data_IF_433419026131
#
_entry.id   IF_433419026131
#
_cell.length_a   1.000
_cell.length_b   1.000
_cell.length_c   1.000
_cell.angle_alpha   90.00
_cell.angle_beta   90.00
_cell.angle_gamma   90.00
#
_symmetry.space_group_name_H-M   'P 1'
#
loop_
_entity.id
_entity.type
_entity.pdbx_description
1 polymer ?
#
# COMPACT_ATOMS: atom_id res chain seq x y z
N UNK A 1 11.96 -16.98 14.47
CA UNK A 1 11.22 -15.79 14.21
C UNK A 1 11.01 -15.59 12.85
N UNK A 2 9.79 -15.86 12.65
CA UNK A 2 10.04 -15.16 10.48
C UNK A 2 9.97 -13.83 10.84
N UNK A 3 10.93 -13.42 10.11
CA UNK A 3 11.21 -11.97 9.64
C UNK A 3 9.88 -11.85 8.52
N UNK A 4 8.56 -11.58 8.61
CA UNK A 4 7.79 -11.22 7.67
C UNK A 4 8.75 -10.43 6.52
N UNK A 5 9.54 -10.79 5.84
CA UNK A 5 10.37 -9.84 4.55
C UNK A 5 9.12 -8.75 4.18
N UNK A 6 9.33 -7.59 4.66
CA UNK A 6 8.65 -6.32 3.80
C UNK A 6 8.55 -6.71 2.47
N UNK A 7 7.21 -6.81 2.21
CA UNK A 7 6.81 -7.36 0.64
C UNK A 7 7.06 -6.45 -0.31
N UNK A 8 7.31 -4.86 0.15
CA UNK A 8 7.62 -3.99 -0.75
C UNK A 8 8.75 -2.76 -0.15
N UNK A 9 9.47 -2.16 -1.07
CA UNK A 9 11.00 -1.15 -0.35
C UNK A 9 10.37 -0.24 -1.67
N UNK A 10 10.71 1.29 -1.46
CA UNK A 10 11.06 2.27 -1.57
C UNK A 10 12.64 2.44 -2.16
N UNK A 11 13.09 2.30 -3.73
CA UNK A 11 13.84 2.07 -4.10
C UNK A 11 14.10 3.29 -4.95
N UNK A 12 14.03 4.37 -5.17
CA UNK A 12 13.83 5.97 -6.00
C UNK A 12 12.69 6.80 -5.79
N UNK A 13 13.41 7.58 -5.31
CA UNK A 13 11.93 8.63 -5.38
C UNK A 13 12.88 10.28 -6.45
N UNK A 14 12.47 10.83 -7.65
CA UNK A 14 12.91 11.62 -7.90
C UNK A 14 11.54 12.57 -8.47
N UNK A 15 11.62 13.94 -7.12
CA UNK A 15 10.89 14.58 -7.37
C UNK A 15 8.85 13.99 -6.81
N UNK A 16 8.17 13.73 -8.33
CA UNK A 16 6.64 13.33 -8.41
C UNK A 16 6.25 12.30 -8.49
N UNK A 17 8.27 11.22 -8.96
CA UNK A 17 8.26 9.90 -9.43
C UNK A 17 8.46 8.96 -8.20
N UNK A 18 7.81 7.86 -7.81
CA UNK A 18 8.65 6.70 -6.53
C UNK A 18 8.75 5.79 -7.75
N UNK A 19 9.39 5.05 -7.43
CA UNK A 19 9.61 3.68 -7.71
C UNK A 19 9.70 2.72 -6.30
N UNK A 20 9.03 1.84 -6.04
CA UNK A 20 8.50 0.73 -4.92
C UNK A 20 8.99 -0.77 -5.96
N UNK A 21 9.82 -1.15 -5.29
CA UNK A 21 9.85 -2.56 -5.74
C UNK A 21 9.62 -3.43 -4.70
N UNK A 22 8.86 -4.56 -5.23
CA UNK A 22 8.55 -5.98 -4.41
C UNK A 22 8.57 -7.13 -4.32
N UNK A 23 8.99 -8.28 -3.96
CA UNK A 23 8.45 -9.71 -4.29
C UNK A 23 7.68 -10.32 -3.82
N UNK A 24 7.36 -11.31 -4.16
CA UNK A 24 5.84 -12.01 -4.27
C UNK A 24 6.90 -13.15 -4.00
N UNK A 25 6.28 -14.45 -3.53
CA UNK A 25 6.53 -15.88 -3.23
C UNK A 25 5.47 -16.44 -3.74
N UNK A 26 5.45 -17.01 -5.11
CA UNK A 26 4.46 -17.99 -5.84
C UNK A 26 4.41 -19.58 -5.15
N UNK A 27 3.58 -19.81 -4.69
CA UNK A 27 2.99 -21.07 -3.63
C UNK A 27 2.57 -22.35 -5.24
N UNK A 28 2.46 -21.74 -6.07
CA UNK A 28 1.45 -22.85 -7.08
C UNK A 28 -0.04 -22.87 -6.83
N UNK A 29 -0.38 -21.97 -5.72
CA UNK A 29 -2.07 -22.22 -5.56
C UNK A 29 -2.47 -20.96 -5.81
N UNK A 30 -3.58 -21.10 -7.00
CA UNK A 30 -4.08 -19.70 -7.40
C UNK A 30 -4.44 -18.98 -6.51
N UNK A 31 -4.93 -19.28 -5.57
CA UNK A 31 -5.96 -18.56 -4.73
C UNK A 31 -4.96 -17.80 -3.38
N UNK A 32 -3.95 -18.83 -3.05
CA UNK A 32 -3.25 -18.14 -2.30
C UNK A 32 -2.32 -17.12 -2.56
N UNK A 33 -1.68 -17.23 -3.98
CA UNK A 33 -0.67 -16.32 -4.42
C UNK A 33 -1.39 -15.25 -5.08
N UNK A 34 -2.92 -15.09 -5.31
CA UNK A 34 -3.70 -13.72 -5.86
C UNK A 34 -3.77 -12.79 -4.63
N UNK A 35 -3.70 -14.12 -3.21
CA UNK A 35 -4.02 -13.34 -1.75
C UNK A 35 -2.33 -12.14 -1.61
N UNK A 36 -1.07 -12.83 -1.92
CA UNK A 36 -0.18 -12.71 -1.42
C UNK A 36 0.11 -11.64 -2.52
N UNK A 37 -0.07 -11.41 -3.71
CA UNK A 37 0.06 -10.82 -4.94
C UNK A 37 -0.62 -9.37 -4.78
N UNK A 38 -2.12 -9.17 -4.12
CA UNK A 38 -2.74 -8.45 -3.42
C UNK A 38 -2.11 -7.98 -1.97
N UNK A 39 -1.57 -8.52 -1.32
CA UNK A 39 -1.46 -7.61 0.31
C UNK A 39 -0.06 -7.08 -0.81
N UNK A 40 1.07 -7.53 -1.45
CA UNK A 40 2.20 -7.10 -1.52
C UNK A 40 2.15 -5.34 -2.36
N UNK A 41 1.00 -5.27 -3.39
CA UNK A 41 0.57 -4.42 -4.02
C UNK A 41 -0.10 -3.24 -2.93
N UNK A 42 -0.79 -3.72 -2.00
CA UNK A 42 -1.71 -2.56 -1.43
C UNK A 42 -0.46 -2.00 -0.46
N UNK A 43 0.62 -2.79 0.30
CA UNK A 43 1.82 -2.24 0.73
C UNK A 43 2.72 -1.39 -0.28
N UNK A 44 3.12 -2.07 -0.95
CA UNK A 44 3.55 -1.25 -2.42
C UNK A 44 2.97 0.20 -2.22
N UNK A 45 1.53 0.31 -2.60
CA UNK A 45 0.83 1.79 -2.14
C UNK A 45 0.74 2.38 -1.39
N UNK A 46 0.63 1.86 -0.46
CA UNK A 46 1.15 2.80 1.11
C UNK A 46 2.23 3.12 0.75
N UNK A 47 3.30 2.62 0.47
CA UNK A 47 5.06 3.46 0.81
C UNK A 47 4.69 4.14 -0.48
N UNK A 48 3.99 4.00 -1.73
CA UNK A 48 4.82 5.32 -2.29
C UNK A 48 3.60 6.39 -1.92
N UNK A 49 2.61 6.46 -1.72
CA UNK A 49 1.89 7.42 -0.79
C UNK A 49 2.43 8.18 0.28
N UNK A 50 3.65 7.65 0.77
CA UNK A 50 4.17 7.83 1.94
C UNK A 50 5.09 9.35 1.57
N UNK A 51 5.76 9.69 0.41
CA UNK A 51 6.04 11.47 0.01
C UNK A 51 5.32 11.92 -0.38
N UNK A 52 4.39 11.56 -0.44
CA UNK A 52 3.16 12.39 -0.67
C UNK A 52 2.07 13.11 0.21
N UNK A 53 1.96 12.27 1.66
CA UNK A 53 1.56 12.72 3.25
C UNK A 53 2.89 13.43 3.41
N UNK A 54 4.22 13.16 3.35
CA UNK A 54 5.14 14.15 4.05
C UNK A 54 5.17 15.42 3.46
N UNK A 55 5.15 15.56 1.88
CA UNK A 55 4.84 16.80 1.56
C UNK A 55 3.50 17.76 1.90
N UNK A 56 2.46 16.99 2.01
CA UNK A 56 1.77 17.64 2.89
C UNK A 56 1.09 18.30 4.08
N UNK A 57 2.60 17.92 5.08
CA UNK A 57 3.17 18.43 6.08
C UNK A 57 3.68 19.18 6.14
N UNK A 58 4.50 19.61 5.46
CA UNK A 58 5.51 20.83 4.68
C UNK A 58 4.68 22.03 4.29
N UNK A 59 3.26 21.55 3.44
CA UNK A 59 2.28 22.80 2.85
C UNK A 59 1.22 22.48 3.69
N UNK A 60 0.94 22.62 5.05
CA UNK A 60 0.46 23.10 5.97
C UNK A 60 -1.38 22.76 5.61
N UNK A 61 -2.02 21.67 5.61
CA UNK A 61 -3.09 21.07 6.43
C UNK A 61 -3.12 19.60 6.28
N UNK A 62 -3.36 19.58 7.77
CA UNK A 62 -3.20 18.60 8.91
C UNK A 62 -4.48 17.68 8.55
N UNK A 63 -4.70 17.10 7.53
CA UNK A 63 -6.03 16.20 7.22
C UNK A 63 -5.80 14.98 8.27
N UNK A 64 -6.14 14.63 9.57
CA UNK A 64 -6.51 13.40 10.26
C UNK A 64 -7.16 12.57 9.83
N UNK A 65 -6.52 11.42 9.62
CA UNK A 65 -7.10 9.60 9.48
C UNK A 65 -8.35 9.94 9.14
N UNK A 66 -8.71 9.06 7.88
CA UNK A 66 -10.19 8.55 7.03
C UNK A 66 -9.14 7.37 6.87
N UNK A 67 -9.46 6.34 7.82
CA UNK A 67 -9.63 5.33 8.08
C UNK A 67 -10.80 5.19 6.94
N UNK A 68 -11.44 4.91 5.95
CA UNK A 68 -12.54 4.28 5.22
C UNK A 68 -12.99 3.11 5.43
N UNK A 69 -13.83 3.39 6.47
CA UNK A 69 -14.68 2.05 6.49
C UNK A 69 -15.70 1.86 5.42
N UNK A 70 -15.62 0.81 4.92
CA UNK A 70 -16.38 0.21 3.63
C UNK A 70 -18.41 0.48 4.36
N UNK A 71 -18.60 1.37 4.70
CA UNK A 71 -20.27 1.62 4.82
C UNK A 71 -20.67 0.88 3.39
N UNK A 72 -21.12 -0.65 3.84
CA UNK A 72 -21.86 -1.08 2.71
C UNK A 72 -23.23 0.00 2.85
N UNK A 73 -23.72 0.00 1.37
CA UNK A 73 -24.51 0.54 1.16
C UNK A 73 -25.96 -0.36 1.42
N UNK A 74 -27.38 0.08 2.16
CA UNK A 74 -28.17 -1.08 2.29
C UNK A 74 -29.43 -0.51 1.90
N UNK A 75 -29.36 -0.40 0.64
CA UNK A 75 -30.11 -0.39 -0.47
C UNK A 75 -29.87 -1.53 -1.41
N UNK A 76 -30.36 -2.76 -1.72
CA UNK A 76 -30.31 -3.83 -2.00
C UNK A 76 -32.28 -4.33 -1.81
N UNK A 77 -33.46 -3.89 -2.30
CA UNK A 77 -34.28 -4.63 -1.02
C UNK A 77 -35.11 -5.23 -2.59
#
# INVERSE_FOLDING_TARGET
MEYMSMLAELVNQNGNEVTVQFTVKLTGSMLDDEQALQRSLNEAGQIAMQPMLKQSDTNGVRHKNVVASYQTDPEER
#
